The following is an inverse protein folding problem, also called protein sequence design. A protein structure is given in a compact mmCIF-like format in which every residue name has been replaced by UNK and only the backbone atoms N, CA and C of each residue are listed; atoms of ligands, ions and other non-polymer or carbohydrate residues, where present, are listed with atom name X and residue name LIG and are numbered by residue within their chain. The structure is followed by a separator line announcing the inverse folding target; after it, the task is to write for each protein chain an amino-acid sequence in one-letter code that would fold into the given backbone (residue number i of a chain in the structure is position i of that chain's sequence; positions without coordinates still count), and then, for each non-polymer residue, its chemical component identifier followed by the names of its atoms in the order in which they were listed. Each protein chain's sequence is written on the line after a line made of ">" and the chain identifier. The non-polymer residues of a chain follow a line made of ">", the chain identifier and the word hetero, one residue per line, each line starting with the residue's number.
data_IF_606209767965
#
_entry.id   IF_606209767965
#
_cell.length_a   1.000
_cell.length_b   1.000
_cell.length_c   1.000
_cell.angle_alpha   90.00
_cell.angle_beta   90.00
_cell.angle_gamma   90.00
#
_symmetry.space_group_name_H-M   'P 1'
#
loop_
_entity.id
_entity.type
_entity.pdbx_description
1 polymer ?
#
# COMPACT_ATOMS: atom_id res chain seq x y z
N UNK A 1 -19.28 13.94 -0.02
CA UNK A 1 -20.08 12.92 -0.63
C UNK A 1 -19.70 11.33 -1.20
N UNK A 2 -21.18 10.72 -0.93
CA UNK A 2 -20.47 8.96 -0.90
C UNK A 2 -20.49 8.50 -2.34
N UNK A 3 -20.35 9.30 -3.46
CA UNK A 3 -19.90 9.03 -4.86
C UNK A 3 -18.63 8.32 -4.80
N UNK A 4 -18.24 7.54 -5.75
CA UNK A 4 -16.99 6.97 -6.13
C UNK A 4 -16.27 7.82 -7.34
N UNK A 5 -15.33 8.67 -7.10
CA UNK A 5 -14.78 9.71 -8.44
C UNK A 5 -13.65 8.89 -9.26
N UNK A 6 -13.22 7.69 -8.28
CA UNK A 6 -12.49 7.24 -9.50
C UNK A 6 -12.16 5.98 -8.89
N UNK A 7 -12.02 4.49 -9.81
CA UNK A 7 -11.62 3.37 -9.17
C UNK A 7 -10.62 3.03 -9.89
N UNK A 8 -9.27 2.73 -9.45
CA UNK A 8 -8.01 2.44 -9.59
C UNK A 8 -7.95 0.77 -10.23
N UNK A 9 -7.61 0.14 -10.77
CA UNK A 9 -7.28 -1.39 -10.94
C UNK A 9 -6.25 -1.80 -11.47
N UNK A 10 -5.39 -1.27 -10.74
CA UNK A 10 -3.97 -2.20 -11.04
C UNK A 10 -4.13 -3.77 -11.42
N UNK A 11 -3.39 -4.04 -13.08
CA UNK A 11 -3.41 -5.45 -12.86
C UNK A 11 -2.56 -6.21 -11.93
N UNK A 12 -2.17 -6.00 -10.82
CA UNK A 12 -1.66 -6.86 -9.70
C UNK A 12 -2.04 -6.09 -8.37
N UNK A 13 -2.81 -6.83 -7.95
CA UNK A 13 -3.16 -6.24 -6.07
C UNK A 13 -4.71 -5.15 -6.84
N UNK A 14 -5.65 -5.87 -5.57
CA UNK A 14 -7.25 -5.31 -5.37
C UNK A 14 -7.27 -3.90 -6.12
N UNK A 15 -8.12 -3.67 -6.39
CA UNK A 15 -8.89 -1.99 -6.79
C UNK A 15 -8.64 -1.07 -5.80
N UNK A 16 -8.86 -0.09 -6.03
CA UNK A 16 -8.76 1.06 -5.17
C UNK A 16 -9.73 2.23 -5.48
N UNK A 17 -10.73 2.46 -4.67
CA UNK A 17 -11.49 3.52 -4.77
C UNK A 17 -11.29 4.89 -4.41
N UNK A 18 -11.17 5.84 -5.06
CA UNK A 18 -11.28 7.17 -4.47
C UNK A 18 -12.53 7.63 -4.22
N UNK A 19 -13.22 8.44 -3.12
CA UNK A 19 -14.14 9.08 -2.86
C UNK A 19 -13.68 10.44 -3.13
N UNK A 20 -14.82 11.33 -2.52
CA UNK A 20 -14.66 13.11 -2.36
C UNK A 20 -14.44 13.49 -1.45
N UNK A 21 -14.23 12.44 -0.66
CA UNK A 21 -13.82 12.73 0.60
C UNK A 21 -12.13 12.75 0.47
N UNK A 22 -11.32 11.82 -0.09
CA UNK A 22 -10.44 11.52 -0.09
C UNK A 22 -9.66 12.43 -0.83
N UNK A 23 -10.19 13.29 -2.20
CA UNK A 23 -9.54 14.49 -2.50
C UNK A 23 -9.27 15.56 -1.57
N UNK A 24 -10.49 15.56 -0.70
CA UNK A 24 -10.18 16.90 -0.21
C UNK A 24 -9.01 16.45 0.81
N UNK A 25 -8.02 15.13 1.10
CA UNK A 25 -7.20 15.35 2.19
C UNK A 25 -5.67 15.89 0.76
N UNK A 26 -5.97 16.33 -0.35
CA UNK A 26 -4.82 16.63 -1.14
C UNK A 26 -4.65 18.24 -0.87
N UNK A 27 -5.94 19.25 -0.13
CA UNK A 27 -5.79 20.63 -0.06
C UNK A 27 -4.48 20.63 0.44
N UNK A 28 -3.94 22.04 0.63
CA UNK A 28 -2.96 22.58 1.25
C UNK A 28 -3.26 22.33 2.49
N UNK A 29 -2.03 21.73 3.67
CA UNK A 29 -1.85 21.48 4.88
C UNK A 29 -2.93 20.75 5.33
N UNK A 30 -2.72 19.91 4.62
CA UNK A 30 -3.84 18.51 4.96
C UNK A 30 -3.06 17.37 4.64
N UNK A 31 -3.07 16.01 5.64
CA UNK A 31 -2.53 14.76 6.00
C UNK A 31 -3.01 14.33 5.22
N UNK A 32 -2.03 13.26 4.54
CA UNK A 32 -2.91 12.05 3.04
C UNK A 32 -3.35 11.08 4.03
N UNK A 33 -4.32 10.87 3.51
CA UNK A 33 -5.34 9.34 4.35
C UNK A 33 -4.05 8.05 3.46
N UNK A 34 -4.50 7.18 4.16
CA UNK A 34 -4.00 5.47 3.29
C UNK A 34 -4.59 5.39 2.40
N UNK A 35 -5.74 5.88 2.04
CA UNK A 35 -6.51 5.78 0.36
C UNK A 35 -5.50 5.99 -0.72
N UNK A 36 -4.84 7.24 -0.37
CA UNK A 36 -4.50 8.19 -1.30
C UNK A 36 -2.91 7.34 -1.49
N UNK A 37 -2.35 7.22 -0.32
CA UNK A 37 -1.08 6.73 0.07
C UNK A 37 -0.94 5.73 -0.75
N UNK A 38 -1.59 4.59 -0.57
CA UNK A 38 -1.82 3.62 -1.48
C UNK A 38 -1.99 3.49 -2.94
N UNK A 39 -2.89 4.48 -3.73
CA UNK A 39 -3.15 5.04 -4.37
C UNK A 39 -2.03 5.45 -5.51
N UNK A 40 -1.66 6.28 -4.57
CA UNK A 40 0.13 6.76 -5.36
C UNK A 40 1.40 5.57 -4.84
N UNK A 41 1.70 4.90 -4.34
CA UNK A 41 2.61 3.46 -4.42
C UNK A 41 1.74 2.79 -5.84
N UNK A 42 0.79 2.52 -5.95
CA UNK A 42 0.83 1.87 -7.02
C UNK A 42 0.32 2.22 -8.02
N UNK A 43 0.38 3.32 -8.49
CA UNK A 43 0.44 3.94 -9.49
C UNK A 43 1.99 4.60 -9.62
N UNK A 44 2.91 4.64 -9.36
CA UNK A 44 4.80 4.58 -9.30
C UNK A 44 4.74 3.27 -9.60
N UNK A 45 4.34 1.80 -9.14
CA UNK A 45 4.53 0.74 -9.52
C UNK A 45 4.64 0.56 -10.73
N UNK A 46 3.28 0.92 -11.11
CA UNK A 46 2.81 0.70 -12.58
C UNK A 46 3.76 1.28 -13.61
N UNK A 47 3.81 2.40 -12.95
CA UNK A 47 4.84 3.22 -13.86
C UNK A 47 5.78 3.24 -13.96
N UNK A 48 6.67 2.20 -12.88
CA UNK A 48 7.89 1.50 -13.03
C UNK A 48 7.65 -0.15 -14.04
N UNK A 49 6.82 -0.30 -13.28
CA UNK A 49 6.62 -1.89 -14.47
C UNK A 49 6.22 -1.52 -16.03
N UNK A 50 5.54 -0.07 -16.27
CA UNK A 50 5.65 -0.04 -17.82
C UNK A 50 7.27 0.66 -18.76
N UNK A 51 8.25 0.74 -17.75
CA UNK A 51 9.18 1.17 -17.86
C UNK A 51 10.19 0.18 -18.03
N UNK A 52 10.29 -0.79 -17.19
CA UNK A 52 10.75 -1.67 -16.75
C UNK A 52 10.05 -2.71 -15.99
N UNK A 53 9.77 -4.07 -16.28
CA UNK A 53 9.21 -4.65 -15.71
C UNK A 53 9.93 -5.83 -14.69
N UNK A 54 11.55 -5.84 -15.34
CA UNK A 54 12.13 -6.79 -14.10
C UNK A 54 12.33 -6.08 -12.95
N UNK A 55 12.67 -4.81 -12.89
CA UNK A 55 12.63 -3.96 -11.77
C UNK A 55 11.13 -3.68 -11.07
N UNK A 56 10.42 -3.64 -11.63
CA UNK A 56 8.99 -3.35 -10.84
C UNK A 56 8.89 -4.73 -10.08
N UNK A 57 9.18 -6.55 -10.75
CA UNK A 57 9.10 -7.45 -10.19
C UNK A 57 9.66 -7.60 -8.87
N UNK A 58 11.27 -7.17 -9.07
CA UNK A 58 12.04 -6.63 -7.87
C UNK A 58 11.75 -5.79 -6.70
N UNK A 59 10.18 -5.28 -6.82
CA UNK A 59 9.77 -4.04 -5.76
C UNK A 59 8.50 -4.72 -5.28
N UNK A 60 8.88 -5.15 -3.57
CA UNK A 60 7.39 -5.21 -3.09
C UNK A 60 6.65 -4.03 -2.25
N UNK A 61 5.37 -3.77 -2.25
CA UNK A 61 5.06 -3.01 -1.84
C UNK A 61 4.12 -3.25 -0.66
N UNK A 62 4.06 -3.28 0.29
CA UNK A 62 3.01 -3.24 1.02
C UNK A 62 1.94 -2.26 1.24
N UNK A 63 1.04 -2.70 1.56
CA UNK A 63 -0.59 -1.76 2.15
C UNK A 63 0.11 -1.02 3.65
N UNK A 64 -0.34 0.43 3.56
CA UNK A 64 0.15 1.24 4.72
C UNK A 64 -0.68 0.27 6.07
N UNK A 65 -1.63 -0.03 6.02
CA UNK A 65 -2.00 -1.38 7.00
C UNK A 65 -1.41 -2.16 7.59
N UNK A 66 -0.24 -2.53 6.82
CA UNK A 66 0.62 -3.72 7.28
C UNK A 66 1.69 -3.25 8.32
N UNK A 67 2.59 -2.03 8.51
CA UNK A 67 2.94 -1.88 9.69
C UNK A 67 2.07 -1.12 10.79
N UNK A 68 0.83 -1.22 10.52
CA UNK A 68 -0.37 -0.78 11.82
C UNK A 68 -0.27 -2.30 12.45
N UNK A 69 -0.53 -3.27 11.24
CA UNK A 69 -0.52 -4.83 12.08
C UNK A 69 0.81 -5.26 13.05
N UNK A 70 1.76 -4.50 12.13
CA UNK A 70 2.95 -5.22 12.59
C UNK A 70 3.10 -4.68 14.14
N UNK A 71 2.96 -3.50 14.35
CA UNK A 71 2.77 -2.20 15.38
C UNK A 71 2.18 -2.96 16.65
N UNK A 72 0.80 -3.19 15.95
CA UNK A 72 -0.12 -3.60 17.22
C UNK A 72 0.60 -4.77 18.39
N UNK A 73 1.61 -5.09 18.19
CA UNK A 73 2.68 -5.90 18.67
C UNK A 73 1.93 -5.31 20.80
N UNK A 74 1.49 -6.36 21.65
CA UNK A 74 1.55 -6.19 22.99
C UNK A 74 3.29 -7.16 23.14
N UNK A 75 3.67 -6.59 24.26
CA UNK A 75 5.51 -6.89 24.29
C UNK A 75 6.04 -7.89 24.15
N UNK A 76 5.03 -9.06 24.48
CA UNK A 76 5.24 -10.80 23.91
C UNK A 76 4.08 -11.27 22.82
N UNK A 77 3.72 -10.56 22.29
CA UNK A 77 2.48 -11.14 21.12
C UNK A 77 2.44 -10.47 19.64
N UNK A 78 3.31 -10.82 18.86
CA UNK A 78 3.29 -10.67 17.54
C UNK A 78 2.15 -11.56 16.68
N UNK A 79 1.23 -10.53 16.20
CA UNK A 79 0.74 -11.49 14.92
C UNK A 79 1.08 -12.39 13.95
N UNK A 80 2.05 -12.99 14.12
CA UNK A 80 2.74 -13.66 12.83
C UNK A 80 1.78 -14.60 12.13
N UNK A 81 0.17 -15.18 13.00
CA UNK A 81 -0.95 -15.37 11.77
C UNK A 81 -1.28 -14.61 10.31
N UNK A 82 -1.23 -13.17 10.80
CA UNK A 82 -1.62 -12.35 10.34
C UNK A 82 -0.73 -11.96 9.08
N UNK A 83 0.79 -11.65 10.25
CA UNK A 83 1.93 -11.30 8.97
C UNK A 83 1.97 -12.47 7.85
N UNK A 84 2.02 -13.40 7.96
CA UNK A 84 1.93 -14.69 7.28
C UNK A 84 1.24 -14.85 6.11
N UNK A 85 0.21 -14.32 6.33
CA UNK A 85 -0.95 -14.42 5.27
C UNK A 85 -0.93 -13.09 4.65
N UNK A 86 -0.29 -11.96 5.05
CA UNK A 86 0.31 -10.98 4.09
C UNK A 86 2.09 -11.16 3.31
N UNK A 87 2.45 -12.02 3.04
CA UNK A 87 3.39 -13.01 2.65
C UNK A 87 3.31 -14.17 2.18
N UNK A 88 1.75 -14.76 2.24
CA UNK A 88 1.23 -15.95 1.43
C UNK A 88 1.79 -16.35 0.26
N UNK A 89 1.77 -15.55 -0.71
CA UNK A 89 1.43 -15.45 -2.39
C UNK A 89 2.50 -15.18 -3.03
N UNK A 90 3.67 -14.97 -2.13
CA UNK A 90 5.26 -14.38 -3.10
C UNK A 90 6.35 -14.69 -1.51
N UNK A 91 7.35 -14.94 -2.46
CA UNK A 91 8.70 -14.61 -1.63
C UNK A 91 9.12 -13.54 -1.41
N UNK A 92 9.24 -13.01 0.17
CA UNK A 92 9.71 -11.73 0.53
C UNK A 92 10.84 -11.61 0.22
N UNK A 93 12.21 -12.72 0.59
CA UNK A 93 13.00 -12.93 0.19
C UNK A 93 13.52 -12.19 -1.41
N UNK A 94 12.79 -12.64 -2.08
CA UNK A 94 13.15 -12.56 -3.21
C UNK A 94 13.29 -11.48 -3.89
N UNK A 95 12.72 -10.46 -3.59
CA UNK A 95 12.79 -8.70 -3.77
C UNK A 95 13.66 -7.98 -3.07
N UNK A 96 14.76 -7.52 -3.75
CA UNK A 96 15.73 -6.35 -3.48
C UNK A 96 14.99 -4.99 -3.21
N UNK A 97 13.73 -4.84 -3.27
CA UNK A 97 13.48 -4.02 -2.51
C UNK A 97 11.70 -3.72 -1.87
N UNK A 98 11.81 -3.86 -0.53
CA UNK A 98 10.74 -3.85 0.73
C UNK A 98 9.98 -2.58 0.85
N UNK A 99 8.69 -2.02 0.25
CA UNK A 99 8.75 -0.45 0.59
C UNK A 99 7.39 -0.67 1.75
N UNK A 100 7.71 -0.17 2.99
CA UNK A 100 6.73 -0.47 3.97
C UNK A 100 6.04 1.07 4.82
N UNK A 101 5.10 1.53 3.99
CA UNK A 101 4.08 2.94 4.51
C UNK A 101 3.73 2.83 5.80
N UNK A 102 4.87 4.04 6.50
CA UNK A 102 4.47 4.04 7.64
C UNK A 102 3.65 5.41 8.49
N UNK A 103 3.06 5.48 9.29
CA UNK A 103 2.39 6.68 9.80
C UNK A 103 2.53 6.46 11.19
N UNK A 104 3.50 7.45 11.48
CA UNK A 104 3.83 7.98 12.77
C UNK A 104 3.52 9.04 13.46
N UNK A 105 2.79 9.07 14.49
CA UNK A 105 2.84 10.04 15.62
C UNK A 105 3.67 10.57 16.10
#
# INVERSE_FOLDING_TARGET
>A
PSTSILRYNPSVGGGIEIYGRDLNKLQPKRFLNDTLIEFGLKLWHADIKRRNNDLADEIHIFSPFFYTTLARRKKDNIPWTQILRWTSNFDIFSKEYIIIPMNAK
#
